data_IF_800646605032
#
_entry.id   IF_800646605032
#
_cell.length_a   1.000
_cell.length_b   1.000
_cell.length_c   1.000
_cell.angle_alpha   90.00
_cell.angle_beta   90.00
_cell.angle_gamma   90.00
#
_symmetry.space_group_name_H-M   'P 1'
#
loop_
_entity.id
_entity.type
_entity.pdbx_description
1 polymer ?
#
# COMPACT_ATOMS: atom_id res chain seq x y z
N UNK A 1 37.75 -10.31 31.57
CA UNK A 1 36.24 -9.09 31.41
C UNK A 1 35.76 -8.58 30.59
N UNK A 2 35.97 -8.97 28.99
CA UNK A 2 35.63 -7.79 27.90
C UNK A 2 34.89 -8.93 26.92
N UNK A 3 34.27 -10.00 27.14
CA UNK A 3 33.78 -10.66 26.37
C UNK A 3 32.31 -11.51 26.13
N UNK A 4 31.16 -9.79 26.70
CA UNK A 4 29.83 -10.11 27.89
C UNK A 4 29.07 -9.32 26.77
N UNK A 5 29.39 -8.18 26.19
CA UNK A 5 28.91 -7.26 25.61
C UNK A 5 28.52 -7.65 23.78
N UNK A 6 28.08 -8.76 23.44
CA UNK A 6 27.53 -8.59 21.83
C UNK A 6 25.95 -9.32 21.64
N UNK A 7 25.16 -9.90 23.16
CA UNK A 7 24.06 -10.22 22.52
C UNK A 7 22.37 -9.18 23.29
N UNK A 8 22.68 -8.37 23.01
CA UNK A 8 21.53 -7.34 23.09
C UNK A 8 21.37 -7.11 21.57
N UNK A 9 20.68 -8.23 20.70
CA UNK A 9 19.32 -8.95 21.31
C UNK A 9 17.86 -8.58 20.76
N UNK A 10 18.23 -8.63 19.16
CA UNK A 10 17.25 -8.26 18.03
C UNK A 10 15.84 -8.43 18.69
N UNK A 11 14.87 -6.91 18.34
CA UNK A 11 13.58 -7.02 19.14
C UNK A 11 12.88 -6.15 17.61
N UNK A 12 13.85 -6.17 16.58
CA UNK A 12 12.89 -5.25 15.16
C UNK A 12 11.33 -5.98 15.25
N UNK A 13 10.92 -5.80 16.35
CA UNK A 13 9.58 -6.60 16.56
C UNK A 13 8.66 -5.92 15.14
N UNK A 14 8.62 -7.49 13.94
CA UNK A 14 7.53 -7.46 13.22
C UNK A 14 7.01 -6.01 13.08
N UNK A 15 6.88 -5.40 11.80
CA UNK A 15 5.94 -4.52 11.37
C UNK A 15 5.56 -4.91 10.30
N UNK A 16 4.09 -5.09 10.19
CA UNK A 16 3.76 -6.16 9.40
C UNK A 16 3.81 -5.63 8.30
N UNK A 17 4.52 -5.98 7.46
CA UNK A 17 4.68 -5.76 6.10
C UNK A 17 3.71 -6.27 5.13
N UNK A 18 2.34 -6.11 5.64
CA UNK A 18 1.03 -5.62 4.83
C UNK A 18 0.70 -4.03 4.30
N UNK A 19 1.69 -3.78 4.34
CA UNK A 19 2.40 -2.24 3.29
C UNK A 19 3.22 -2.73 2.42
N UNK A 20 3.28 -4.00 1.77
CA UNK A 20 3.82 -4.51 0.15
C UNK A 20 2.15 -3.05 -0.21
N UNK A 21 2.41 -2.09 -1.01
CA UNK A 21 2.69 -1.37 -1.54
C UNK A 21 3.00 -2.42 -3.05
N UNK A 22 2.10 -3.26 -3.62
CA UNK A 22 2.54 -4.03 -4.59
C UNK A 22 1.93 -2.34 -5.38
N UNK A 23 2.29 -1.70 -5.34
CA UNK A 23 2.25 -0.30 -6.49
C UNK A 23 2.52 -1.45 -7.89
N UNK A 24 1.45 -2.26 -8.10
CA UNK A 24 1.82 -3.05 -9.38
C UNK A 24 2.14 -2.25 -10.55
N UNK A 25 3.56 -2.48 -11.43
CA UNK A 25 4.23 -1.71 -12.12
C UNK A 25 3.22 -2.13 -13.58
N UNK A 26 1.88 -2.03 -13.55
CA UNK A 26 1.03 -1.73 -14.44
C UNK A 26 0.36 -0.35 -14.28
N UNK A 27 1.00 0.49 -12.84
CA UNK A 27 0.57 2.08 -13.47
C UNK A 27 1.29 2.76 -14.47
N UNK A 28 2.21 2.35 -15.26
CA UNK A 28 2.50 3.21 -16.14
C UNK A 28 1.53 3.36 -17.70
N UNK A 29 0.66 3.72 -17.00
CA UNK A 29 -0.46 4.52 -17.61
C UNK A 29 -1.86 3.74 -18.08
N UNK A 30 -2.15 2.66 -17.75
CA UNK A 30 -3.55 2.30 -17.68
C UNK A 30 -4.32 2.56 -16.63
N UNK A 31 -5.89 2.25 -16.33
CA UNK A 31 -6.97 2.89 -15.65
C UNK A 31 -7.08 1.58 -14.09
N UNK A 32 -7.55 1.82 -13.42
CA UNK A 32 -7.32 1.20 -12.23
C UNK A 32 -8.67 0.44 -12.25
N UNK A 33 -8.04 -1.02 -11.90
CA UNK A 33 -9.72 -1.89 -12.35
C UNK A 33 -10.53 -2.19 -10.59
N UNK A 34 -11.58 -2.80 -10.66
CA UNK A 34 -12.67 -3.38 -9.32
C UNK A 34 -11.93 -3.28 -8.45
N UNK A 35 -12.47 -2.80 -7.11
CA UNK A 35 -11.37 -2.91 -5.80
C UNK A 35 -9.94 -3.00 -5.95
N UNK A 36 -9.66 -1.91 -6.51
CA UNK A 36 -8.27 -0.95 -6.21
C UNK A 36 -8.35 -0.19 -5.58
N UNK A 37 -7.15 0.43 -4.93
CA UNK A 37 -7.56 1.75 -4.26
C UNK A 37 -7.22 2.40 -5.32
N UNK A 38 -7.54 3.60 -4.96
CA UNK A 38 -7.47 4.67 -6.16
C UNK A 38 -7.46 5.86 -5.40
N UNK A 39 -7.20 7.21 -5.52
CA UNK A 39 -6.90 8.59 -4.94
C UNK A 39 -7.77 9.32 -6.09
N UNK A 40 -9.15 9.89 -5.95
CA UNK A 40 -9.67 10.88 -6.16
C UNK A 40 -9.32 11.91 -6.62
N UNK A 41 -7.98 12.95 -6.56
CA UNK A 41 -7.02 13.86 -6.68
C UNK A 41 -5.95 13.86 -7.50
N UNK A 42 -4.67 12.75 -7.19
CA UNK A 42 -4.51 12.13 -7.77
C UNK A 42 -3.47 10.68 -8.16
N UNK A 43 -3.15 10.76 -9.39
CA UNK A 43 -2.92 9.29 -9.85
C UNK A 43 -3.72 8.42 -11.04
N UNK A 44 -3.50 7.66 -11.30
CA UNK A 44 -4.45 6.75 -12.28
C UNK A 44 -5.94 6.97 -11.97
N UNK A 45 -7.13 6.61 -12.98
CA UNK A 45 -8.81 6.98 -13.04
C UNK A 45 -8.88 5.21 -12.94
N UNK A 46 -9.91 5.22 -12.60
CA UNK A 46 -10.65 4.06 -12.69
C UNK A 46 -11.42 3.59 -13.88
N UNK A 47 -11.40 2.38 -14.27
CA UNK A 47 -11.46 2.01 -15.62
C UNK A 47 -13.00 2.46 -16.14
N UNK A 48 -13.24 2.41 -17.00
CA UNK A 48 -15.12 2.62 -17.49
C UNK A 48 -15.63 1.64 -16.69
N UNK A 49 -16.78 2.19 -16.51
CA UNK A 49 -17.49 1.87 -15.39
C UNK A 49 -17.19 1.65 -14.04
N UNK A 50 -16.80 2.28 -13.33
CA UNK A 50 -15.61 2.43 -12.22
C UNK A 50 -15.83 3.59 -11.81
N UNK A 51 -16.01 3.78 -10.57
CA UNK A 51 -16.26 4.94 -9.70
C UNK A 51 -15.09 4.92 -8.69
N UNK A 52 -14.00 6.07 -8.65
CA UNK A 52 -12.94 6.28 -7.06
C UNK A 52 -14.23 6.36 -6.07
N UNK A 53 -14.82 5.45 -5.65
CA UNK A 53 -15.55 5.57 -4.09
C UNK A 53 -15.00 5.43 -2.77
N UNK A 54 -15.13 6.81 -1.81
CA UNK A 54 -14.50 6.32 -0.36
C UNK A 54 -15.24 5.55 0.22
N UNK A 55 -14.38 4.39 0.81
CA UNK A 55 -14.72 3.78 1.80
C UNK A 55 -14.70 4.23 3.30
N UNK A 56 -13.37 4.57 3.49
CA UNK A 56 -13.29 5.68 4.78
C UNK A 56 -12.04 6.98 4.55
N UNK A 57 -12.05 7.75 5.65
CA UNK A 57 -10.77 9.23 5.56
C UNK A 57 -9.98 8.90 5.11
N UNK A 58 -9.29 7.41 4.97
CA UNK A 58 -7.69 6.91 4.77
C UNK A 58 -7.59 6.59 2.91
N UNK A 59 -8.68 5.53 2.91
CA UNK A 59 -9.19 4.66 1.43
C UNK A 59 -10.43 5.23 0.63
N UNK A 60 -10.23 4.83 -0.57
CA UNK A 60 -10.57 4.90 -1.27
C UNK A 60 -10.31 3.64 -2.64
N UNK A 61 -11.67 3.36 -3.09
CA UNK A 61 -11.39 2.07 -4.08
C UNK A 61 -12.37 2.58 -5.26
N UNK A 62 -11.62 1.93 -6.65
CA UNK A 62 -12.37 1.85 -7.49
C UNK A 62 -14.32 0.44 -7.50
N UNK A 63 -14.80 1.17 -7.72
CA UNK A 63 -15.98 0.18 -7.42
C UNK A 63 -17.17 0.83 -8.26
#
# INVERSE_FOLDING_TARGET
LLLISAMVGSMIAAVPEEESLQLSEDERGGCLPHNRFCNALSGPRCCSGLTCKELNIWASKCL
#
